data_IF_397161529798
#
_entry.id   IF_397161529798
#
_cell.length_a   1.000
_cell.length_b   1.000
_cell.length_c   1.000
_cell.angle_alpha   90.00
_cell.angle_beta   90.00
_cell.angle_gamma   90.00
#
_symmetry.space_group_name_H-M   'P 1'
#
loop_
_entity.id
_entity.type
_entity.pdbx_description
1 polymer ?
#
# COMPACT_ATOMS: atom_id res chain seq x y z
N UNK A 1 10.96 -26.45 -2.67
CA UNK A 1 10.65 -25.50 -2.84
C UNK A 1 11.76 -24.47 -3.45
N UNK A 2 11.73 -23.85 -4.38
CA UNK A 2 13.77 -23.24 -5.32
C UNK A 2 13.54 -22.06 -3.95
N UNK A 3 15.07 -21.58 -3.96
CA UNK A 3 15.12 -20.92 -2.91
C UNK A 3 16.57 -20.28 -3.53
N UNK A 4 16.62 -18.78 -3.68
CA UNK A 4 17.44 -17.87 -4.24
C UNK A 4 18.58 -17.69 -3.09
N UNK A 5 19.69 -17.66 -3.41
CA UNK A 5 20.77 -17.88 -2.55
C UNK A 5 21.64 -16.24 -2.95
N UNK A 6 21.36 -15.44 -1.76
CA UNK A 6 21.96 -13.79 -1.94
C UNK A 6 23.83 -14.31 -1.84
N UNK A 7 24.41 -13.84 -2.48
CA UNK A 7 25.87 -13.72 -3.01
C UNK A 7 26.23 -11.86 -3.24
N UNK A 8 25.76 -11.41 -4.12
CA UNK A 8 25.96 -10.11 -3.82
C UNK A 8 24.52 -9.03 -4.02
N UNK A 9 24.64 -8.23 -3.39
CA UNK A 9 23.75 -6.88 -3.56
C UNK A 9 23.90 -6.11 -3.97
N UNK A 10 23.37 -4.82 -4.89
CA UNK A 10 23.18 -3.93 -4.94
C UNK A 10 22.44 -3.10 -4.33
N UNK A 11 22.98 -2.17 -3.61
CA UNK A 11 22.16 -1.21 -2.82
C UNK A 11 22.42 -0.09 -3.03
N UNK A 12 20.86 0.81 -3.19
CA UNK A 12 21.13 2.29 -3.36
C UNK A 12 20.22 2.75 -3.13
N UNK A 13 20.03 3.10 -1.95
CA UNK A 13 18.85 4.03 -1.06
C UNK A 13 18.93 5.60 -0.80
N UNK A 14 17.85 6.23 -0.80
CA UNK A 14 17.71 7.68 -0.77
C UNK A 14 17.25 7.83 1.02
N UNK A 15 16.44 6.66 1.39
CA UNK A 15 16.24 6.60 3.01
C UNK A 15 17.22 5.51 3.21
N UNK A 16 17.89 6.36 4.29
CA UNK A 16 18.84 5.25 4.91
C UNK A 16 18.71 4.48 6.26
N UNK A 17 17.46 4.71 6.46
CA UNK A 17 17.02 3.95 7.96
C UNK A 17 17.13 2.80 7.82
N UNK A 18 17.69 1.87 8.79
CA UNK A 18 18.17 0.69 8.82
C UNK A 18 19.02 0.25 8.14
N UNK A 19 19.68 1.35 7.13
CA UNK A 19 20.79 0.94 6.14
C UNK A 19 22.06 0.09 6.78
N UNK A 20 22.27 0.37 8.23
CA UNK A 20 23.83 -0.61 8.52
C UNK A 20 23.19 -1.42 9.46
N UNK A 21 22.16 -2.25 9.95
CA UNK A 21 21.63 -3.07 10.70
C UNK A 21 21.70 -3.98 9.35
N UNK A 22 21.13 -3.85 8.03
CA UNK A 22 20.86 -4.34 6.90
C UNK A 22 22.27 -4.73 6.59
N UNK A 23 23.25 -4.00 6.27
CA UNK A 23 24.34 -4.02 5.86
C UNK A 23 25.17 -5.04 6.66
N UNK A 24 24.92 -5.19 7.80
CA UNK A 24 25.43 -6.04 8.86
C UNK A 24 24.92 -7.34 8.95
N UNK A 25 23.72 -7.43 8.84
CA UNK A 25 22.85 -8.63 7.98
C UNK A 25 23.74 -9.18 6.92
N UNK A 26 23.51 -8.71 6.01
CA UNK A 26 24.42 -8.96 5.07
C UNK A 26 25.62 -9.63 4.60
N UNK A 27 26.29 -8.74 5.67
CA UNK A 27 27.97 -8.97 5.88
C UNK A 27 27.71 -10.79 7.08
N UNK A 28 26.90 -10.69 7.76
CA UNK A 28 27.06 -12.14 8.42
C UNK A 28 27.03 -13.37 7.66
N UNK A 29 25.82 -13.21 6.04
CA UNK A 29 25.91 -14.18 4.94
C UNK A 29 27.14 -14.19 4.23
N UNK A 30 28.03 -13.34 4.30
CA UNK A 30 29.55 -13.26 2.87
C UNK A 30 28.58 -12.34 1.75
N UNK A 31 27.57 -11.50 2.03
CA UNK A 31 27.21 -11.18 0.91
C UNK A 31 28.37 -9.16 0.33
N UNK A 32 28.86 -9.68 -0.82
CA UNK A 32 29.03 -8.62 -1.37
C UNK A 32 28.33 -8.06 -1.63
N UNK A 33 28.61 -6.25 -1.28
CA UNK A 33 27.86 -5.46 -1.67
C UNK A 33 28.38 -4.13 -2.69
N UNK A 34 27.60 -4.19 -3.65
CA UNK A 34 27.96 -3.02 -4.81
C UNK A 34 26.71 -1.54 -4.12
N UNK A 35 27.81 -0.75 -4.49
CA UNK A 35 26.21 0.41 -3.93
C UNK A 35 27.08 1.72 -4.72
N UNK A 36 26.74 2.64 -5.00
CA UNK A 36 27.20 4.31 -5.52
C UNK A 36 26.50 5.46 -5.00
N UNK A 37 27.04 6.49 -5.05
CA UNK A 37 26.73 7.45 -4.43
C UNK A 37 26.69 7.56 -3.01
N UNK A 38 25.76 8.35 -2.28
CA UNK A 38 26.04 8.36 -1.00
C UNK A 38 25.36 7.35 -0.52
N UNK A 39 24.78 6.06 -0.52
CA UNK A 39 24.74 5.06 -0.26
C UNK A 39 26.04 4.40 0.28
N UNK A 40 27.27 4.58 -0.82
CA UNK A 40 28.58 3.91 -0.77
C UNK A 40 29.58 4.64 0.23
N UNK A 41 29.30 5.85 0.12
CA UNK A 41 29.93 6.84 1.26
C UNK A 41 29.13 6.23 2.50
N UNK A 42 28.13 6.50 2.86
CA UNK A 42 27.43 5.75 4.47
C UNK A 42 28.04 4.36 4.97
N UNK A 43 28.26 3.63 3.90
CA UNK A 43 28.45 2.08 4.15
C UNK A 43 30.13 2.01 4.14
N UNK A 44 31.02 2.96 3.31
CA UNK A 44 32.41 2.77 3.98
C UNK A 44 33.30 3.66 5.45
N UNK A 45 32.25 4.60 5.26
CA UNK A 45 32.20 5.17 6.72
C UNK A 45 31.96 4.48 7.74
N UNK A 46 31.14 3.68 7.95
CA UNK A 46 30.76 2.68 9.01
C UNK A 46 31.75 1.61 8.89
N UNK A 47 32.51 1.16 7.59
CA UNK A 47 33.49 0.65 7.42
C UNK A 47 33.37 -1.02 6.95
N UNK A 48 32.62 -0.82 6.00
CA UNK A 48 31.52 -1.82 4.73
C UNK A 48 33.06 -2.07 4.31
N UNK A 49 33.34 -3.25 3.54
CA UNK A 49 33.80 -3.58 1.57
C UNK A 49 32.71 -2.80 0.98
N UNK A 50 32.73 -2.24 0.45
CA UNK A 50 31.46 -1.62 -0.30
C UNK A 50 32.24 -1.43 -2.10
N UNK A 51 32.20 -2.29 -3.10
CA UNK A 51 32.53 -2.40 -4.36
C UNK A 51 31.76 -1.02 -5.52
N UNK A 52 32.14 -0.06 -5.97
CA UNK A 52 31.43 0.87 -6.68
C UNK A 52 30.51 0.26 -8.02
N UNK A 53 29.65 1.06 -8.32
CA UNK A 53 28.99 0.78 -9.59
C UNK A 53 30.03 1.30 -11.13
N UNK A 54 30.56 1.83 -10.65
CA UNK A 54 31.76 2.60 -12.05
C UNK A 54 32.54 1.20 -11.85
N UNK A 55 33.23 0.80 -10.90
CA UNK A 55 34.20 -0.47 -10.80
C UNK A 55 33.75 -1.29 -11.32
N UNK A 56 32.30 -1.75 -10.95
CA UNK A 56 31.54 -2.96 -11.66
C UNK A 56 31.19 -2.59 -13.38
N UNK A 57 30.99 -1.16 -13.83
CA UNK A 57 30.51 -1.09 -15.07
C UNK A 57 32.17 -0.73 -16.12
N UNK A 58 32.96 -0.15 -15.67
CA UNK A 58 34.28 0.33 -16.13
C UNK A 58 33.88 1.78 -16.64
N UNK A 59 32.70 2.18 -16.17
CA UNK A 59 32.54 3.33 -16.69
C UNK A 59 31.93 4.53 -15.84
N UNK A 60 32.52 5.30 -15.86
CA UNK A 60 32.12 7.01 -14.93
C UNK A 60 30.81 7.43 -14.90
N UNK A 61 30.27 7.32 -13.62
CA UNK A 61 29.09 8.50 -13.35
C UNK A 61 28.86 9.72 -14.23
N UNK A 62 27.75 9.39 -15.05
CA UNK A 62 27.71 11.00 -15.80
C UNK A 62 26.67 11.79 -16.10
N UNK A 63 26.40 12.93 -15.90
CA UNK A 63 25.43 14.27 -15.63
C UNK A 63 25.03 14.14 -13.89
N UNK A 64 25.85 14.38 -13.35
CA UNK A 64 26.00 14.59 -12.31
C UNK A 64 24.72 13.46 -11.65
N UNK A 65 25.32 12.38 -12.06
CA UNK A 65 24.57 11.05 -11.48
C UNK A 65 22.94 10.81 -11.88
N UNK A 66 22.85 11.48 -13.09
CA UNK A 66 21.12 10.51 -13.98
C UNK A 66 21.93 9.84 -14.53
N UNK A 67 23.43 9.49 -15.13
CA UNK A 67 23.27 8.31 -15.46
C UNK A 67 24.56 7.23 -14.89
N UNK A 68 24.21 6.59 -14.44
CA UNK A 68 25.28 5.73 -13.08
C UNK A 68 24.82 4.14 -13.00
N UNK A 69 23.50 3.78 -13.26
CA UNK A 69 22.77 2.35 -12.68
C UNK A 69 22.34 1.78 -14.26
N UNK A 70 21.92 2.73 -15.07
CA UNK A 70 21.72 2.42 -16.73
C UNK A 70 22.72 1.80 -17.52
N UNK A 71 23.14 0.74 -16.89
CA UNK A 71 24.45 0.49 -17.87
C UNK A 71 23.93 -0.82 -17.93
N UNK A 72 24.29 -2.25 -19.17
CA UNK A 72 24.22 -3.44 -19.61
C UNK A 72 24.92 -4.83 -18.40
N UNK A 73 26.12 -4.39 -18.11
CA UNK A 73 26.77 -4.59 -16.87
C UNK A 73 25.90 -5.16 -15.41
N UNK A 74 25.12 -3.82 -15.40
CA UNK A 74 24.45 -4.19 -14.02
C UNK A 74 22.90 -4.76 -14.55
N UNK A 75 22.04 -4.27 -15.40
CA UNK A 75 20.92 -4.89 -15.73
C UNK A 75 21.06 -6.27 -16.14
N UNK A 76 22.34 -6.56 -16.64
CA UNK A 76 22.85 -8.16 -17.11
C UNK A 76 22.72 -8.70 -15.79
N UNK A 77 23.20 -8.33 -14.78
CA UNK A 77 23.89 -8.81 -13.77
C UNK A 77 22.47 -9.54 -13.18
N UNK A 78 21.25 -8.58 -13.41
CA UNK A 78 20.33 -8.86 -13.05
C UNK A 78 19.04 -9.54 -13.52
N UNK A 79 19.19 -9.33 -14.88
CA UNK A 79 17.98 -10.22 -15.76
C UNK A 79 18.58 -11.16 -16.29
N UNK A 80 19.59 -11.73 -16.43
CA UNK A 80 19.85 -13.22 -16.66
C UNK A 80 19.39 -14.14 -16.41
N UNK A 81 18.93 -15.14 -17.20
CA UNK A 81 18.28 -16.26 -16.40
C UNK A 81 19.26 -17.40 -15.83
N UNK A 82 19.29 -17.94 -14.42
CA UNK A 82 20.30 -18.62 -14.18
C UNK A 82 19.59 -20.01 -14.60
N UNK A 83 21.01 -20.54 -14.85
CA UNK A 83 20.73 -22.01 -15.42
C UNK A 83 20.34 -22.29 -16.58
N UNK A 84 20.10 -20.79 -17.46
CA UNK A 84 19.48 -20.74 -19.00
C UNK A 84 21.23 -21.00 -19.50
N UNK A 85 21.52 -21.99 -20.41
CA UNK A 85 22.72 -21.91 -21.21
C UNK A 85 23.62 -20.94 -21.71
N UNK A 86 22.38 -20.64 -22.59
CA UNK A 86 22.66 -19.33 -23.63
C UNK A 86 22.89 -17.47 -22.36
N UNK A 87 22.14 -17.82 -21.91
CA UNK A 87 22.48 -16.49 -20.88
C UNK A 87 23.53 -16.78 -19.81
N UNK A 88 23.93 -17.55 -19.24
CA UNK A 88 25.29 -17.92 -18.86
C UNK A 88 26.54 -17.89 -20.00
N UNK A 89 26.14 -18.65 -20.99
CA UNK A 89 27.50 -17.71 -22.15
C UNK A 89 27.80 -16.88 -22.25
N UNK A 90 26.70 -16.30 -22.33
CA UNK A 90 26.69 -14.48 -22.47
C UNK A 90 27.18 -13.50 -21.76
N UNK A 91 26.70 -14.10 -20.23
CA UNK A 91 27.24 -13.43 -19.37
C UNK A 91 28.83 -13.66 -19.02
N UNK A 92 29.37 -14.76 -19.04
CA UNK A 92 30.68 -15.00 -19.09
C UNK A 92 31.68 -14.31 -20.60
N UNK A 93 30.51 -14.69 -21.41
CA UNK A 93 31.54 -13.64 -22.74
C UNK A 93 31.96 -12.15 -22.27
N UNK A 94 31.02 -11.56 -21.56
CA UNK A 94 30.66 -10.14 -21.74
C UNK A 94 31.32 -9.78 -20.14
N UNK A 95 32.28 -10.70 -19.41
CA UNK A 95 32.15 -10.36 -17.96
C UNK A 95 31.27 -9.66 -16.70
N UNK A 96 29.94 -10.68 -16.61
CA UNK A 96 29.23 -9.22 -16.34
C UNK A 96 28.98 -10.64 -14.84
N UNK A 97 29.02 -9.96 -14.26
CA UNK A 97 28.64 -10.41 -12.41
C UNK A 97 27.12 -10.48 -12.24
N UNK A 98 26.71 -11.58 -11.27
CA UNK A 98 25.40 -11.93 -10.90
C UNK A 98 25.67 -10.65 -10.07
N UNK A 99 23.74 -10.35 -10.22
CA UNK A 99 23.04 -9.56 -8.55
C UNK A 99 22.15 -10.32 -7.93
N UNK A 100 22.39 -10.29 -7.17
CA UNK A 100 21.00 -11.92 -6.85
C UNK A 100 20.34 -10.97 -5.72
N UNK A 101 20.32 -9.55 -5.16
CA UNK A 101 19.86 -8.90 -4.39
C UNK A 101 20.02 -7.57 -4.67
N UNK A 102 18.95 -6.68 -4.95
CA UNK A 102 18.68 -5.09 -5.40
C UNK A 102 18.06 -4.84 -4.39
N UNK A 103 18.44 -3.85 -3.61
CA UNK A 103 17.73 -3.05 -2.53
C UNK A 103 17.99 -1.41 -2.90
N UNK A 104 16.59 -1.22 -2.97
CA UNK A 104 16.28 0.32 -3.72
C UNK A 104 15.44 0.88 -3.24
N UNK A 105 15.06 2.21 -3.01
CA UNK A 105 14.14 2.61 -2.40
C UNK A 105 14.27 4.51 -2.92
N UNK A 106 13.01 4.95 -3.43
CA UNK A 106 12.79 5.75 -4.15
C UNK A 106 13.81 7.53 -3.75
N UNK A 107 13.88 8.37 -4.80
CA UNK A 107 13.63 9.60 -4.12
C UNK A 107 12.37 9.66 -3.59
N UNK A 108 12.17 10.79 -2.59
CA UNK A 108 10.84 11.17 -2.34
C UNK A 108 10.24 12.71 -3.25
N UNK A 109 9.85 11.98 -4.05
CA UNK A 109 9.15 13.26 -5.27
C UNK A 109 8.33 13.55 -4.29
N UNK A 110 7.23 12.30 -4.35
CA UNK A 110 5.98 12.76 -3.54
C UNK A 110 6.03 13.76 -2.29
N UNK A 111 7.21 13.89 -1.38
CA UNK A 111 7.66 14.57 0.07
C UNK A 111 7.83 16.35 -0.84
N UNK A 112 8.78 15.79 -1.85
CA UNK A 112 9.01 17.08 -2.36
C UNK A 112 8.17 18.00 -3.11
N UNK A 113 6.92 17.45 -3.50
CA UNK A 113 6.07 18.42 -4.65
C UNK A 113 4.66 18.30 -3.23
N UNK A 114 5.09 17.88 -2.55
CA UNK A 114 3.74 18.34 -1.15
C UNK A 114 4.45 19.16 -0.13
N UNK A 115 5.33 19.94 -0.30
CA UNK A 115 6.34 21.23 0.09
C UNK A 115 5.20 22.47 -0.52
N UNK A 116 4.72 23.20 -0.05
CA UNK A 116 4.45 24.55 -0.21
C UNK A 116 5.55 25.62 -1.22
N UNK A 117 5.92 25.98 -2.61
CA UNK A 117 6.49 26.49 -3.12
C UNK A 117 7.55 25.95 -3.79
N UNK A 118 7.66 24.61 -4.05
CA UNK A 118 8.82 23.97 -4.45
C UNK A 118 8.67 24.36 -6.09
N UNK A 119 9.82 24.71 -6.47
CA UNK A 119 10.24 25.12 -8.01
C UNK A 119 10.08 23.88 -8.68
N UNK A 120 9.41 24.00 -9.91
CA UNK A 120 9.60 23.06 -11.06
C UNK A 120 10.60 22.47 -11.44
N UNK A 121 11.36 23.23 -11.28
CA UNK A 121 12.99 22.29 -11.99
C UNK A 121 13.23 21.60 -10.85
N UNK A 122 12.94 21.90 -9.69
CA UNK A 122 13.66 21.41 -7.93
C UNK A 122 12.52 19.68 -8.40
N UNK A 123 11.43 19.94 -8.28
CA UNK A 123 10.69 18.85 -8.82
C UNK A 123 10.61 17.67 -9.96
N UNK A 124 11.48 18.10 -10.95
CA UNK A 124 11.52 17.47 -12.02
C UNK A 124 12.79 16.79 -11.90
N UNK A 125 14.08 17.54 -11.14
CA UNK A 125 14.91 16.75 -10.87
C UNK A 125 15.09 15.64 -9.72
N UNK A 126 14.06 16.03 -9.29
CA UNK A 126 14.01 14.48 -7.85
C UNK A 126 13.32 13.43 -8.79
N UNK A 127 12.61 13.52 -10.10
CA UNK A 127 12.35 12.27 -10.69
C UNK A 127 13.24 11.22 -11.59
N UNK A 128 13.71 9.95 -10.43
CA UNK A 128 14.21 9.03 -10.10
C UNK A 128 13.84 8.16 -11.31
N UNK A 129 15.04 7.91 -12.49
CA UNK A 129 14.91 6.98 -13.71
C UNK A 129 15.63 5.73 -13.23
N UNK A 130 16.61 5.60 -12.59
CA UNK A 130 17.52 4.73 -12.46
C UNK A 130 17.19 3.76 -11.20
N UNK A 131 16.10 4.11 -10.59
CA UNK A 131 15.43 3.42 -9.41
C UNK A 131 14.39 2.26 -9.74
N UNK A 132 13.62 3.32 -10.40
CA UNK A 132 12.63 2.78 -10.78
C UNK A 132 12.94 1.36 -11.88
N UNK A 133 13.65 1.53 -12.85
CA UNK A 133 14.28 0.73 -13.43
C UNK A 133 15.08 -0.54 -13.13
N UNK A 134 16.23 -0.25 -12.35
CA UNK A 134 16.53 -1.43 -11.11
C UNK A 134 15.48 -2.16 -10.61
N UNK A 135 14.29 -1.47 -9.80
CA UNK A 135 13.19 -2.28 -9.23
C UNK A 135 12.56 -3.34 -10.09
N UNK A 136 12.02 -2.47 -11.09
CA UNK A 136 11.27 -3.49 -12.31
C UNK A 136 12.55 -4.74 -12.86
N UNK A 137 13.36 -4.08 -13.36
CA UNK A 137 14.22 -5.62 -13.91
C UNK A 137 14.38 -6.67 -12.52
N UNK A 138 14.43 -6.48 -11.11
CA UNK A 138 14.81 -7.20 -10.43
C UNK A 138 13.50 -7.92 -10.22
N UNK A 139 12.12 -6.77 -9.97
CA UNK A 139 11.11 -7.52 -10.02
C UNK A 139 10.68 -8.55 -10.81
N UNK A 140 10.62 -8.38 -12.27
CA UNK A 140 10.36 -9.45 -13.29
C UNK A 140 11.11 -11.00 -13.29
N UNK A 141 12.45 -10.31 -13.16
CA UNK A 141 13.63 -11.75 -12.37
C UNK A 141 13.47 -12.31 -11.29
N UNK A 142 12.35 -11.88 -10.45
CA UNK A 142 12.15 -12.65 -9.17
C UNK A 142 12.50 -13.90 -8.90
N UNK A 143 12.42 -14.95 -9.86
CA UNK A 143 12.76 -15.84 -9.87
C UNK A 143 14.37 -16.50 -9.58
N UNK A 144 15.45 -15.28 -9.81
CA UNK A 144 16.45 -15.06 -9.51
C UNK A 144 17.31 -14.23 -9.04
N UNK A 145 16.13 -13.26 -8.72
CA UNK A 145 16.65 -12.30 -8.13
C UNK A 145 16.04 -11.61 -6.93
N UNK A 146 16.53 -11.42 -5.91
CA UNK A 146 15.17 -10.46 -4.70
C UNK A 146 15.47 -9.09 -4.93
N UNK A 147 14.39 -8.29 -5.00
CA UNK A 147 14.13 -7.23 -4.90
C UNK A 147 13.53 -6.53 -3.49
N UNK A 148 13.99 -5.25 -2.76
CA UNK A 148 13.69 -4.69 -2.07
C UNK A 148 13.56 -3.20 -1.91
N UNK A 149 12.10 -2.62 -1.70
CA UNK A 149 12.22 -1.39 -2.10
C UNK A 149 11.91 -0.44 -0.72
N UNK A 150 11.72 -0.93 0.47
CA UNK A 150 11.02 -0.29 1.49
C UNK A 150 11.78 -0.64 2.89
N UNK A 151 12.50 0.44 3.93
CA UNK A 151 13.30 -0.30 4.98
C UNK A 151 12.25 -1.32 5.72
N UNK A 152 11.08 -1.12 5.62
CA UNK A 152 10.21 -1.92 6.39
C UNK A 152 10.41 -3.48 5.78
N UNK A 153 10.92 -3.31 4.98
CA UNK A 153 11.07 -4.86 4.72
C UNK A 153 12.43 -6.00 4.96
N UNK A 154 13.32 -4.97 5.55
CA UNK A 154 14.87 -5.47 5.96
C UNK A 154 14.90 -6.71 6.74
N UNK A 155 13.60 -6.34 7.75
CA UNK A 155 13.58 -7.44 8.99
C UNK A 155 13.30 -8.70 8.44
N UNK A 156 12.35 -8.64 8.02
CA UNK A 156 11.73 -9.91 6.80
C UNK A 156 13.13 -10.59 5.58
N UNK A 157 13.62 -10.11 5.52
CA UNK A 157 14.71 -9.87 4.28
C UNK A 157 15.83 -11.06 5.51
N UNK A 158 16.06 -10.29 6.44
CA UNK A 158 17.37 -10.88 7.13
C UNK A 158 16.93 -12.32 8.18
N UNK A 159 15.81 -12.41 8.38
CA UNK A 159 15.27 -13.30 8.66
C UNK A 159 15.21 -14.62 7.49
N UNK A 160 14.75 -14.70 6.72
CA UNK A 160 14.90 -15.16 5.72
C UNK A 160 15.98 -15.74 5.17
N UNK A 161 17.35 -14.83 5.59
CA UNK A 161 18.42 -15.08 5.27
C UNK A 161 19.22 -15.75 6.47
N UNK A 162 18.81 -15.35 7.48
CA UNK A 162 19.23 -16.63 8.72
C UNK A 162 18.36 -17.60 8.71
N UNK A 163 17.51 -18.16 8.26
CA UNK A 163 16.37 -19.04 8.57
C UNK A 163 17.17 -20.52 7.19
N UNK A 164 17.62 -19.63 6.33
CA UNK A 164 17.59 -20.25 5.24
C UNK A 164 19.23 -20.39 4.54
N UNK A 165 19.91 -19.86 5.81
CA UNK A 165 21.69 -20.24 5.29
C UNK A 165 21.91 -19.45 4.21
N UNK A 166 21.37 -18.21 4.48
CA UNK A 166 21.85 -16.88 3.27
C UNK A 166 21.06 -17.36 2.00
N UNK A 167 19.88 -17.81 2.26
CA UNK A 167 18.80 -17.55 0.79
C UNK A 167 17.85 -17.03 0.80
N UNK A 168 16.97 -17.09 -0.25
CA UNK A 168 15.15 -16.31 0.44
C UNK A 168 14.75 -17.03 -0.11
N UNK A 169 13.59 -17.79 0.20
CA UNK A 169 12.34 -18.31 -0.39
C UNK A 169 11.51 -17.71 -1.37
N UNK A 170 11.06 -18.79 -2.11
CA UNK A 170 11.20 -18.04 -3.67
C UNK A 170 9.34 -17.31 -3.39
N UNK A 171 8.80 -17.93 -2.42
CA UNK A 171 7.30 -17.05 -2.11
C UNK A 171 7.49 -15.66 -1.77
N UNK A 172 8.55 -15.79 -0.78
CA UNK A 172 8.95 -14.45 -0.46
C UNK A 172 9.69 -13.27 -1.08
N UNK A 173 10.37 -13.78 -1.98
CA UNK A 173 11.08 -12.98 -3.47
C UNK A 173 9.74 -12.76 -4.46
N UNK A 174 8.81 -13.20 -4.95
CA UNK A 174 7.47 -13.07 -5.45
C UNK A 174 6.76 -11.89 -4.69
N UNK A 175 6.69 -12.06 -3.36
CA UNK A 175 5.47 -11.06 -2.47
C UNK A 175 6.68 -9.82 -2.83
N UNK A 176 8.17 -9.61 -2.82
CA UNK A 176 8.88 -8.50 -2.98
C UNK A 176 8.58 -7.85 -3.92
N UNK A 177 8.71 -8.92 -5.04
CA UNK A 177 8.47 -8.62 -6.59
C UNK A 177 7.26 -7.70 -6.36
N UNK A 178 6.10 -8.22 -6.20
CA UNK A 178 4.72 -7.59 -6.08
C UNK A 178 4.97 -5.99 -5.42
N UNK A 179 5.26 -6.27 -4.27
CA UNK A 179 5.58 -4.56 -3.47
C UNK A 179 6.44 -3.76 -4.46
N UNK A 180 7.50 -4.30 -5.36
CA UNK A 180 8.34 -3.48 -6.42
C UNK A 180 7.40 -3.00 -7.25
N UNK A 181 6.75 -3.68 -8.07
CA UNK A 181 6.04 -2.96 -9.12
C UNK A 181 4.76 -2.20 -8.46
N UNK A 182 4.31 -2.22 -7.24
CA UNK A 182 3.05 -1.27 -6.16
C UNK A 182 4.05 0.01 -6.49
N UNK A 183 5.11 -0.05 -5.92
CA UNK A 183 5.77 1.23 -5.72
C UNK A 183 6.06 1.66 -6.98
N UNK A 184 6.49 1.34 -8.19
CA UNK A 184 6.86 1.83 -9.01
C UNK A 184 5.92 2.17 -9.58
N UNK A 185 4.51 1.60 -9.64
CA UNK A 185 3.20 2.38 -10.26
C UNK A 185 2.65 3.83 -9.43
N UNK A 186 2.91 3.44 -7.82
CA UNK A 186 2.39 4.14 -7.31
C UNK A 186 3.63 5.75 -7.34
N UNK A 187 4.59 5.65 -7.55
CA UNK A 187 5.50 6.60 -7.86
C UNK A 187 5.07 7.29 -9.12
N UNK A 188 5.30 6.53 -10.43
CA UNK A 188 4.96 6.94 -11.95
C UNK A 188 3.79 7.87 -11.80
N UNK A 189 2.35 7.01 -10.86
CA UNK A 189 1.36 7.90 -11.03
C UNK A 189 1.22 9.18 -10.02
N UNK A 190 2.23 9.52 -9.10
CA UNK A 190 2.45 10.71 -8.19
C UNK A 190 3.05 11.51 -9.11
N UNK A 191 3.99 10.89 -10.30
CA UNK A 191 4.60 12.35 -11.11
C UNK A 191 3.94 12.59 -11.98
N UNK A 192 3.19 11.62 -12.73
CA UNK A 192 1.87 12.27 -13.66
C UNK A 192 1.10 13.13 -13.18
N UNK A 193 0.40 12.69 -11.90
CA UNK A 193 -0.76 14.08 -11.34
C UNK A 193 0.21 14.61 -10.82
N UNK A 194 1.25 15.21 -10.53
CA UNK A 194 1.93 16.18 -10.54
C UNK A 194 2.20 17.44 -12.01
N UNK A 195 2.45 16.80 -13.09
CA UNK A 195 2.64 16.88 -14.36
C UNK A 195 1.08 17.50 -15.02
N UNK A 196 0.04 17.02 -14.62
CA UNK A 196 -1.19 17.03 -15.23
C UNK A 196 -1.13 18.44 -14.27
N UNK A 197 -1.07 18.72 -12.59
CA UNK A 197 -1.48 19.89 -11.90
C UNK A 197 -0.49 21.48 -12.33
N UNK A 198 0.42 20.78 -12.91
CA UNK A 198 1.78 21.80 -13.29
C UNK A 198 1.63 22.45 -14.82
N UNK A 199 0.50 21.88 -15.83
CA UNK A 199 0.46 22.13 -17.06
C UNK A 199 -0.25 23.33 -17.22
N UNK A 200 -0.26 24.25 -18.41
CA UNK A 200 -1.03 24.90 -18.69
C UNK A 200 -2.29 24.17 -19.66
N UNK A 201 -3.06 24.14 -19.73
CA UNK A 201 -4.07 23.35 -20.41
C UNK A 201 -3.86 23.96 -22.00
N UNK A 202 -3.03 22.45 -22.49
CA UNK A 202 -2.52 23.09 -24.01
C UNK A 202 -4.23 22.26 -24.89
N UNK A 203 -4.49 23.60 -25.82
CA UNK A 203 -5.91 23.37 -26.33
C UNK A 203 -5.55 22.61 -27.31
N UNK A 204 -6.09 21.28 -27.31
CA UNK A 204 -6.63 20.26 -28.58
C UNK A 204 -5.72 18.93 -28.70
N UNK A 205 -5.14 18.41 -27.38
CA UNK A 205 -4.55 16.89 -27.74
C UNK A 205 -5.79 16.40 -26.93
N UNK A 206 -6.89 15.83 -27.87
CA UNK A 206 -7.43 14.08 -27.73
C UNK A 206 -6.27 13.56 -27.40
N UNK A 207 -5.53 12.80 -26.21
CA UNK A 207 -5.49 11.68 -26.20
C UNK A 207 -6.40 10.03 -25.88
N UNK A 208 -7.41 9.90 -26.87
CA UNK A 208 -7.59 9.19 -27.36
C UNK A 208 -7.52 7.77 -26.59
N UNK A 209 -7.48 8.02 -24.96
CA UNK A 209 -6.97 6.73 -24.50
C UNK A 209 -7.64 5.36 -25.01
N UNK A 210 -6.89 4.26 -25.15
CA UNK A 210 -7.75 3.09 -25.85
C UNK A 210 -8.27 2.45 -24.70
N UNK A 211 -10.12 3.09 -24.72
CA UNK A 211 -10.69 1.65 -23.79
C UNK A 211 -11.10 0.31 -23.87
N UNK A 212 -10.21 -0.33 -23.48
CA UNK A 212 -10.39 -1.47 -23.78
C UNK A 212 -9.59 -2.47 -22.63
N UNK A 213 -9.24 -2.06 -21.24
CA UNK A 213 -9.55 -3.20 -20.21
C UNK A 213 -10.78 -3.01 -18.97
N UNK A 214 -11.24 -3.76 -18.87
CA UNK A 214 -12.69 -3.99 -17.90
C UNK A 214 -12.09 -4.00 -16.59
N UNK A 215 -12.14 -2.98 -15.97
CA UNK A 215 -11.99 -3.09 -14.12
C UNK A 215 -10.85 -1.99 -13.87
N UNK A 216 -10.56 -1.16 -14.64
CA UNK A 216 -9.55 0.04 -14.19
C UNK A 216 -10.47 1.31 -13.93
N UNK A 217 -10.62 2.00 -12.76
CA UNK A 217 -11.21 3.08 -12.30
C UNK A 217 -10.16 3.59 -11.90
N UNK A 218 -9.91 4.67 -12.60
CA UNK A 218 -8.34 5.01 -11.53
C UNK A 218 -8.84 6.38 -10.74
N UNK A 219 -8.36 6.82 -9.49
CA UNK A 219 -9.03 7.82 -9.26
C UNK A 219 -7.78 8.51 -8.26
N UNK A 220 -7.74 9.65 -8.92
CA UNK A 220 -6.53 10.59 -8.22
C UNK A 220 -7.24 11.63 -7.14
N UNK A 221 -5.88 11.67 -5.96
CA UNK A 221 -6.56 12.78 -5.37
C UNK A 221 -7.33 12.74 -3.93
N UNK A 222 -6.37 12.09 -2.68
CA UNK A 222 -6.60 12.67 -2.01
C UNK A 222 -6.39 14.29 -1.60
N UNK A 223 -6.82 14.73 -2.27
CA UNK A 223 -6.91 16.54 -2.15
C UNK A 223 -7.58 16.48 -0.33
N UNK A 224 -7.07 17.42 0.61
CA UNK A 224 -7.39 18.11 1.60
C UNK A 224 -8.30 19.19 1.30
N UNK A 225 -9.51 19.19 1.12
CA UNK A 225 -10.08 20.03 1.50
C UNK A 225 -9.58 21.63 1.74
N UNK A 226 -9.39 21.99 0.99
CA UNK A 226 -8.88 23.68 0.64
C UNK A 226 -10.31 24.19 -0.19
N UNK A 227 -10.77 25.28 0.82
CA UNK A 227 -11.92 25.98 0.28
C UNK A 227 -11.73 26.91 -1.38
N UNK A 228 -11.71 26.20 -2.41
CA UNK A 228 -11.29 26.99 -3.80
C UNK A 228 -12.10 26.14 -4.33
N UNK A 229 -13.19 27.63 -5.06
CA UNK A 229 -14.16 26.49 -6.05
C UNK A 229 -13.41 26.50 -7.40
N UNK A 230 -13.20 25.45 -7.49
CA UNK A 230 -12.28 24.96 -9.03
C UNK A 230 -13.18 23.74 -9.54
N UNK A 231 -13.22 23.75 -10.86
CA UNK A 231 -13.83 22.94 -11.54
C UNK A 231 -13.55 21.69 -10.87
N UNK A 232 -15.24 20.53 -10.91
CA UNK A 232 -15.01 19.32 -10.61
C UNK A 232 -14.06 18.65 -11.59
N UNK A 233 -12.99 17.70 -11.39
CA UNK A 233 -11.93 17.09 -11.67
C UNK A 233 -12.26 15.93 -13.22
N UNK A 234 -11.51 15.81 -14.25
CA UNK A 234 -12.18 15.53 -15.57
C UNK A 234 -12.12 13.96 -14.82
N UNK A 235 -11.12 13.61 -14.30
CA UNK A 235 -11.28 12.04 -13.35
C UNK A 235 -11.32 12.18 -12.00
N UNK A 236 -11.56 11.44 -11.32
CA UNK A 236 -12.44 11.20 -10.39
C UNK A 236 -11.84 9.36 -9.96
N UNK A 237 -11.00 9.23 -9.00
CA UNK A 237 -11.30 7.16 -8.55
C UNK A 237 -10.59 7.77 -7.21
N UNK A 238 -11.42 6.62 -6.67
CA UNK A 238 -11.40 5.76 -4.89
C UNK A 238 -10.70 4.52 -5.30
N UNK A 239 -9.33 4.26 -4.12
CA UNK A 239 -8.53 3.56 -3.77
C UNK A 239 -9.41 3.22 -2.33
N UNK A 240 -9.86 1.59 -2.30
CA UNK A 240 -10.13 0.93 -1.11
C UNK A 240 -9.48 -0.04 -0.56
N UNK A 241 -9.24 -0.65 0.23
CA UNK A 241 -8.47 -1.66 0.62
C UNK A 241 -9.18 -2.50 1.52
N UNK A 242 -9.55 -3.51 0.89
CA UNK A 242 -10.12 -4.97 1.78
C UNK A 242 -9.83 -5.16 3.41
N UNK A 243 -11.24 -4.74 4.07
CA UNK A 243 -10.85 -5.17 5.60
C UNK A 243 -11.37 -6.24 6.61
N UNK A 244 -12.54 -6.93 5.47
CA UNK A 244 -13.10 -7.96 6.36
C UNK A 244 -13.67 -8.98 5.18
N UNK A 245 -14.19 -10.28 5.05
CA UNK A 245 -14.56 -10.50 4.12
C UNK A 245 -16.00 -11.03 5.12
N UNK A 246 -16.80 -10.64 4.36
CA UNK A 246 -18.37 -11.17 5.00
C UNK A 246 -18.81 -12.19 5.03
N UNK A 247 -20.00 -12.48 5.86
CA UNK A 247 -20.09 -14.16 5.76
C UNK A 247 -21.32 -14.47 4.33
N UNK A 248 -21.59 -13.81 3.87
CA UNK A 248 -22.20 -13.66 2.45
C UNK A 248 -22.76 -12.10 2.18
N UNK A 249 -22.82 -11.85 0.91
CA UNK A 249 -23.45 -10.41 0.22
C UNK A 249 -25.15 -10.69 0.56
N UNK A 250 -25.38 -9.82 -1.01
CA UNK A 250 -26.88 -9.12 -0.36
C UNK A 250 -27.93 -9.85 -0.60
N UNK A 251 -27.48 -11.82 -1.27
CA UNK A 251 -28.19 -13.18 -1.14
C UNK A 251 -27.61 -13.85 -0.80
N UNK A 252 -27.58 -15.16 0.01
CA UNK A 252 -27.20 -16.13 0.59
C UNK A 252 -26.07 -17.19 -0.51
N UNK A 253 -25.03 -17.14 -0.67
CA UNK A 253 -24.47 -18.02 -1.73
C UNK A 253 -23.46 -16.76 -2.65
N UNK A 254 -23.74 -15.96 -2.35
CA UNK A 254 -23.21 -14.54 -2.55
C UNK A 254 -21.77 -14.09 -2.12
N UNK A 255 -20.69 -14.13 -2.56
CA UNK A 255 -19.48 -13.79 -1.93
C UNK A 255 -19.40 -11.83 -1.60
N UNK A 256 -19.20 -11.63 -0.31
CA UNK A 256 -19.31 -9.95 0.10
C UNK A 256 -17.65 -9.97 0.66
N UNK A 257 -17.54 -8.30 0.59
CA UNK A 257 -16.20 -8.28 1.62
C UNK A 257 -16.67 -6.53 2.16
N UNK A 258 -15.96 -5.94 3.32
CA UNK A 258 -15.86 -4.97 3.38
C UNK A 258 -14.67 -4.33 3.17
N UNK A 259 -14.64 -2.99 2.04
CA UNK A 259 -13.74 -2.00 2.01
C UNK A 259 -13.75 -0.95 2.25
N UNK A 260 -12.38 -0.35 2.89
CA UNK A 260 -12.34 0.78 3.62
C UNK A 260 -11.70 1.64 2.71
N UNK A 261 -11.83 3.38 2.45
CA UNK A 261 -10.58 3.83 1.53
C UNK A 261 -9.33 4.10 2.06
N UNK A 262 -8.23 3.96 0.81
CA UNK A 262 -6.88 4.21 1.65
C UNK A 262 -6.89 4.97 2.30
N UNK A 263 -7.21 6.19 2.47
CA UNK A 263 -6.78 7.63 3.40
C UNK A 263 -7.46 7.57 4.47
N UNK A 264 -7.96 6.88 4.85
CA UNK A 264 -8.77 6.26 5.87
C UNK A 264 -10.49 7.05 6.29
N UNK A 265 -11.53 6.14 6.80
CA UNK A 265 -12.25 6.99 7.26
C UNK A 265 -13.54 5.86 8.31
N UNK A 266 -14.64 6.59 8.62
CA UNK A 266 -15.42 5.73 9.38
C UNK A 266 -15.94 4.10 10.02
N UNK A 267 -15.19 3.70 8.71
CA UNK A 267 -15.24 2.31 8.36
C UNK A 267 -13.76 1.61 9.36
N UNK A 268 -12.96 2.52 9.52
CA UNK A 268 -11.64 2.16 10.42
C UNK A 268 -12.00 2.03 12.11
N UNK A 269 -13.25 2.78 12.37
CA UNK A 269 -13.08 2.79 13.48
C UNK A 269 -14.60 1.69 14.01
N UNK A 270 -14.80 1.05 12.80
CA UNK A 270 -15.97 -0.38 13.54
C UNK A 270 -15.48 -1.25 13.62
N UNK A 271 -15.34 -1.57 15.01
CA UNK A 271 -14.78 -2.91 15.49
C UNK A 271 -16.06 -3.49 16.13
N UNK A 272 -16.36 -5.04 15.92
CA UNK A 272 -16.85 -6.02 16.07
C UNK A 272 -16.36 -6.67 17.33
N UNK A 273 -16.70 -6.28 18.06
CA UNK A 273 -16.44 -7.35 19.81
C UNK A 273 -16.82 -8.56 20.35
N UNK A 274 -18.11 -8.78 19.32
CA UNK A 274 -18.26 -10.20 19.60
C UNK A 274 -19.51 -10.46 18.58
N UNK A 275 -19.76 -12.13 18.58
CA UNK A 275 -21.14 -12.47 17.76
C UNK A 275 -20.32 -13.11 16.38
N UNK A 276 -21.44 -13.90 15.33
CA UNK A 276 -20.72 -13.90 14.43
C UNK A 276 -20.22 -13.26 13.21
N UNK A 277 -19.21 -13.61 12.45
CA UNK A 277 -18.85 -12.50 11.36
C UNK A 277 -20.63 -11.89 10.66
N UNK A 278 -20.24 -10.31 10.70
CA UNK A 278 -21.20 -9.84 9.79
C UNK A 278 -21.66 -10.29 9.05
N UNK A 279 -23.41 -10.18 7.53
CA UNK A 279 -23.06 -10.17 6.49
C UNK A 279 -23.48 -8.89 5.41
N UNK A 280 -23.48 -8.57 4.90
CA UNK A 280 -23.76 -7.76 3.64
C UNK A 280 -25.04 -6.69 4.22
N UNK A 281 -26.15 -7.01 4.59
CA UNK A 281 -27.56 -6.81 4.91
C UNK A 281 -27.11 -6.27 6.67
N UNK A 282 -26.26 -7.06 7.43
CA UNK A 282 -26.05 -6.43 8.74
C UNK A 282 -25.19 -5.16 8.54
N UNK A 283 -24.43 -5.01 7.75
CA UNK A 283 -23.32 -3.91 7.39
C UNK A 283 -24.54 -2.97 6.84
N UNK A 284 -25.66 -2.83 5.84
CA UNK A 284 -26.46 -2.09 5.33
C UNK A 284 -27.29 -1.64 7.03
N UNK A 285 -27.65 -2.61 7.48
CA UNK A 285 -28.25 -1.69 8.83
C UNK A 285 -27.96 -0.96 9.69
N UNK A 286 -26.68 -1.41 9.59
CA UNK A 286 -25.63 -0.82 10.86
C UNK A 286 -25.06 0.59 10.43
N UNK A 287 -25.26 0.50 9.33
CA UNK A 287 -24.61 2.14 8.56
C UNK A 287 -25.98 3.01 8.82
N UNK A 288 -26.94 2.67 8.84
CA UNK A 288 -28.64 3.08 8.68
C UNK A 288 -28.68 3.67 9.82
N UNK A 289 -28.36 2.48 10.68
CA UNK A 289 -28.32 3.00 12.46
C UNK A 289 -27.62 4.09 13.04
N UNK A 290 -26.01 3.91 12.23
CA UNK A 290 -25.45 5.11 12.83
C UNK A 290 -25.80 6.39 12.37
N UNK A 291 -25.88 6.37 10.53
CA UNK A 291 -26.67 7.82 10.42
C UNK A 291 -27.52 8.36 10.90
N UNK A 292 -28.69 7.44 11.25
CA UNK A 292 -29.91 7.93 12.30
C UNK A 292 -29.45 8.39 13.47
N UNK A 293 -28.54 7.88 13.86
CA UNK A 293 -28.10 8.31 15.63
C UNK A 293 -27.44 9.45 15.44
N UNK A 294 -26.52 9.91 14.27
CA UNK A 294 -26.09 11.32 14.38
C UNK A 294 -27.11 12.59 14.62
N UNK A 295 -28.07 12.29 14.27
CA UNK A 295 -28.68 13.12 14.36
C UNK A 295 -29.35 14.00 15.36
N UNK A 296 -28.91 12.89 16.49
CA UNK A 296 -29.51 13.52 17.77
C UNK A 296 -28.23 13.88 18.90
N UNK A 297 -28.80 14.66 19.63
CA UNK A 297 -27.68 14.97 20.63
C UNK A 297 -27.77 14.34 21.59
N UNK A 298 -29.12 14.63 22.46
CA UNK A 298 -29.32 13.72 23.47
C UNK A 298 -29.69 12.14 23.57
N UNK A 299 -29.55 11.24 24.40
CA UNK A 299 -29.54 10.02 24.48
C UNK A 299 -30.57 9.67 23.44
N UNK A 300 -30.02 8.57 22.78
CA UNK A 300 -31.39 8.47 21.86
C UNK A 300 -31.02 6.56 21.70
N UNK A 301 -31.98 5.72 21.02
CA UNK A 301 -32.11 4.52 20.45
C UNK A 301 -32.21 4.03 19.26
N UNK A 302 -31.71 3.88 18.83
CA UNK A 302 -32.66 3.14 17.09
C UNK A 302 -32.90 1.63 16.85
N UNK A 303 -34.02 1.44 16.41
CA UNK A 303 -34.09 -0.31 15.89
C UNK A 303 -34.36 -0.17 14.09
N UNK A 304 -33.39 -0.84 13.65
CA UNK A 304 -33.25 -0.71 12.11
C UNK A 304 -33.34 -2.06 11.92
N UNK A 305 -34.53 -2.20 10.99
CA UNK A 305 -34.22 -3.45 9.95
C UNK A 305 -34.68 -3.07 8.69
N UNK A 306 -33.85 -3.70 7.19
CA UNK A 306 -33.85 -3.61 6.39
C UNK A 306 -34.01 -2.30 5.74
N UNK A 307 -33.21 -1.48 6.34
CA UNK A 307 -32.03 0.03 5.67
C UNK A 307 -33.18 0.95 6.43
N UNK A 308 -34.65 0.65 7.32
CA UNK A 308 -35.45 1.54 7.92
C UNK A 308 -35.82 1.08 9.22
N UNK A 309 -35.73 2.52 9.61
CA UNK A 309 -35.97 2.69 11.14
C UNK A 309 -37.41 2.14 11.82
N UNK A 310 -37.45 0.61 12.32
CA UNK A 310 -38.99 0.44 13.00
C UNK A 310 -39.25 1.43 14.09
N UNK A 311 -38.24 1.80 15.11
CA UNK A 311 -38.57 2.84 15.52
C UNK A 311 -37.51 3.75 16.38
N UNK A 312 -37.88 4.80 16.79
CA UNK A 312 -36.54 5.86 17.29
C UNK A 312 -36.96 6.60 18.11
N UNK A 313 -36.24 6.81 19.32
CA UNK A 313 -36.31 7.27 20.37
C UNK A 313 -35.37 8.34 21.23
N UNK A 314 -36.08 9.27 21.97
CA UNK A 314 -35.12 10.45 22.36
C UNK A 314 -35.65 9.96 23.71
N UNK A 315 -34.96 9.98 25.33
CA UNK A 315 -35.08 10.32 26.77
C UNK A 315 -33.78 10.65 27.66
N UNK A 316 -34.24 10.48 28.30
CA UNK A 316 -33.08 10.82 29.69
C UNK A 316 -31.96 9.83 29.70
N UNK A 317 -32.57 8.96 30.09
CA UNK A 317 -31.58 7.96 29.90
C UNK A 317 -32.00 6.89 28.68
N UNK A 318 -30.68 6.30 28.75
CA UNK A 318 -30.56 5.23 27.70
C UNK A 318 -31.48 4.01 27.73
N UNK A 319 -31.67 3.46 28.78
CA UNK A 319 -32.74 2.24 28.92
C UNK A 319 -34.08 3.02 28.44
N UNK A 320 -34.62 4.06 29.04
CA UNK A 320 -36.01 5.08 28.43
C UNK A 320 -35.88 4.66 27.01
N UNK A 321 -34.68 5.04 26.18
CA UNK A 321 -35.24 5.53 24.86
C UNK A 321 -35.17 4.01 24.64
N UNK A 322 -34.05 2.76 24.74
CA UNK A 322 -34.45 1.35 24.49
C UNK A 322 -35.83 0.49 24.22
N UNK A 323 -36.38 1.31 25.41
CA UNK A 323 -37.68 0.23 25.72
C UNK A 323 -38.52 1.60 24.60
N UNK A 324 -38.66 2.59 24.45
CA UNK A 324 -39.74 4.09 23.71
C UNK A 324 -39.31 2.99 21.98
N UNK A 325 -37.84 3.09 21.81
CA UNK A 325 -37.60 3.03 20.24
C UNK A 325 -38.07 1.20 19.79
N UNK A 326 -38.06 0.63 20.58
CA UNK A 326 -38.44 -1.33 20.41
C UNK A 326 -40.13 -0.90 20.43
N UNK A 327 -40.75 -0.15 21.36
CA UNK A 327 -42.10 -0.13 21.56
C UNK A 327 -42.75 0.22 20.50
N UNK A 328 -42.11 1.29 19.72
CA UNK A 328 -42.87 1.93 18.25
C UNK A 328 -43.26 0.79 17.35
N UNK A 329 -42.56 -0.04 17.20
CA UNK A 329 -43.17 -1.38 16.51
C UNK A 329 -42.58 -2.30 16.56
N UNK A 330 -42.76 -2.83 17.89
CA UNK A 330 -42.17 -4.57 18.44
C UNK A 330 -41.87 -5.48 17.42
N UNK A 331 -42.96 -5.28 16.60
CA UNK A 331 -43.32 -6.85 15.36
C UNK A 331 -41.95 -6.51 14.81
N UNK A 332 -42.19 -5.24 14.31
CA UNK A 332 -41.05 -5.23 12.97
C UNK A 332 -39.80 -4.98 13.78
N UNK A 333 -39.39 -4.49 14.89
CA UNK A 333 -38.01 -4.35 15.62
C UNK A 333 -37.43 -6.27 16.11
N UNK A 334 -38.51 -7.34 16.19
CA UNK A 334 -37.81 -8.19 16.47
C UNK A 334 -36.73 -8.97 14.54
N UNK A 335 -35.04 -9.18 15.51
CA UNK A 335 -34.86 -9.46 14.62
C UNK A 335 -33.74 -8.75 13.61
N UNK A 336 -34.06 -7.26 14.31
CA UNK A 336 -33.04 -5.62 13.82
C UNK A 336 -31.89 -5.53 14.60
N UNK A 337 -31.38 -4.77 14.11
CA UNK A 337 -30.22 -3.77 14.46
C UNK A 337 -31.03 -2.73 15.79
N UNK A 338 -30.18 -2.96 16.91
CA UNK A 338 -30.43 -2.04 17.55
C UNK A 338 -28.74 -0.79 18.02
N UNK A 339 -28.86 0.35 17.85
CA UNK A 339 -28.19 1.40 17.54
C UNK A 339 -28.57 2.28 18.89
N UNK A 340 -27.17 2.72 19.46
CA UNK A 340 -27.27 3.79 20.64
C UNK A 340 -26.19 4.66 20.62
N UNK A 341 -26.48 6.09 20.68
CA UNK A 341 -25.40 7.18 20.19
C UNK A 341 -24.82 7.68 21.77
N UNK A 342 -25.20 6.37 22.91
CA UNK A 342 -24.29 6.69 24.27
C UNK A 342 -23.87 5.30 24.47
N UNK A 343 -23.11 5.11 25.78
CA UNK A 343 -22.36 3.82 26.08
C UNK A 343 -23.82 2.70 26.89
N UNK A 344 -23.31 1.48 26.33
CA UNK A 344 -24.73 0.81 27.78
C UNK A 344 -24.08 0.42 28.45
N UNK A 345 -25.24 1.20 29.67
CA UNK A 345 -24.85 0.57 30.83
C UNK A 345 -25.58 0.13 31.32
N UNK A 346 -25.59 -1.02 32.80
CA UNK A 346 -26.40 -1.66 33.46
C UNK A 346 -27.96 -1.81 33.30
N UNK A 347 -28.26 -0.74 32.98
CA UNK A 347 -29.84 -0.51 33.32
C UNK A 347 -29.99 -0.54 31.52
N UNK A 348 -29.62 -0.19 30.36
CA UNK A 348 -29.47 -0.18 29.13
C UNK A 348 -29.68 -1.36 28.84
N UNK A 349 -28.50 -2.50 29.28
CA UNK A 349 -28.42 -4.07 29.22
C UNK A 349 -30.29 -4.33 29.64
N UNK A 350 -30.47 -4.57 30.87
CA UNK A 350 -31.69 -4.70 31.42
C UNK A 350 -32.62 -4.33 30.85
N UNK A 351 -32.86 -3.10 30.16
CA UNK A 351 -34.02 -2.68 28.91
C UNK A 351 -33.57 -3.41 27.57
N UNK A 352 -32.51 -3.67 27.18
CA UNK A 352 -32.81 -4.27 26.20
C UNK A 352 -33.03 -5.97 26.64
N UNK A 353 -33.18 -6.72 27.80
CA UNK A 353 -33.86 -7.87 28.02
C UNK A 353 -33.28 -9.10 27.42
N UNK A 354 -34.45 -9.64 27.09
CA UNK A 354 -34.32 -11.33 26.05
C UNK A 354 -34.80 -10.62 25.06
N UNK A 355 -35.18 -9.49 24.21
CA UNK A 355 -35.79 -9.43 23.12
C UNK A 355 -34.81 -9.84 22.17
N UNK A 356 -34.56 -10.30 21.10
CA UNK A 356 -33.91 -10.42 19.98
C UNK A 356 -33.56 -9.61 19.01
N UNK A 357 -32.02 -9.14 19.24
CA UNK A 357 -31.58 -8.50 18.14
C UNK A 357 -30.05 -9.06 17.70
N UNK A 358 -30.41 -8.75 15.99
CA UNK A 358 -29.44 -9.17 15.47
C UNK A 358 -27.96 -8.78 15.44
N UNK A 359 -28.07 -7.32 15.98
CA UNK A 359 -27.00 -6.49 16.22
C UNK A 359 -27.13 -5.61 17.30
#
# INVERSE_FOLDING_TARGET
MSSIRVSRALVSVSDKTGLLDLAHGLARHGVKIVSTGGTATTLRDAGFSVRDVSELTGFPELFDGRVKTLHPAVHGGILYRRGHAEDEEERHRHGIVSIDLVVVNLYPFEATVAHAGVDDAEAIEQIDVGGPALIRAAAKNHRHVVVVVEPAQYAALLDALDRNGGAVPAALAREFARRGFERTAAYDEAIAGYLDAAGEPSPGTELRTASGVPGFTAVAGSGAAGAGGGALPERWANAYRKRQTLRYGENPGQEGALYAPEAGGAVETLAQVRGKTLSYNNLLDVEAAISLLREFESPAAVVVKHRNPSGAALAARTADAIAAARDGDSLSAFGGILGLNRPLDAAALEAVGSFFYEV
#
